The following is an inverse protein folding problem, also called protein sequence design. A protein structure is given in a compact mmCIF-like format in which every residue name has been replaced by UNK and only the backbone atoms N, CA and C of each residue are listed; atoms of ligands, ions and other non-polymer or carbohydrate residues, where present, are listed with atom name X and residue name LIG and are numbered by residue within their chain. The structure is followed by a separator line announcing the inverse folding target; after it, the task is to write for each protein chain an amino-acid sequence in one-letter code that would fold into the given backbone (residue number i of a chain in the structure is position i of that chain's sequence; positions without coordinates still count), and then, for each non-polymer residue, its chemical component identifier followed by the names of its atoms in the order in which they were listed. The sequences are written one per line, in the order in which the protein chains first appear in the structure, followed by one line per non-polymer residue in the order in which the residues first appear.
data_IF_321696706805
#
_entry.id   IF_321696706805
#
_cell.length_a   1.000
_cell.length_b   1.000
_cell.length_c   1.000
_cell.angle_alpha   90.00
_cell.angle_beta   90.00
_cell.angle_gamma   90.00
#
_symmetry.space_group_name_H-M   'P 1'
#
loop_
_entity.id
_entity.type
_entity.pdbx_description
1 polymer ?
#
# COMPACT_ATOMS: atom_id res chain seq x y z
N UNK A 1 0.57 -26.87 0.25
CA UNK A 1 -0.42 -26.97 0.84
C UNK A 1 -1.64 -26.94 -0.59
N UNK A 2 -2.76 -27.60 -0.53
CA UNK A 2 -3.97 -27.47 -1.19
C UNK A 2 -4.24 -25.92 -0.98
N UNK A 3 -4.94 -26.18 -2.36
CA UNK A 3 -4.85 -24.51 -2.82
C UNK A 3 -6.22 -23.97 -1.46
N UNK A 4 -7.31 -24.86 -1.58
CA UNK A 4 -8.37 -25.05 -0.68
C UNK A 4 -7.75 -24.55 0.97
N UNK A 5 -6.44 -24.63 1.52
CA UNK A 5 -5.92 -24.74 2.68
C UNK A 5 -5.61 -23.41 2.78
N UNK A 6 -5.03 -23.06 1.70
CA UNK A 6 -4.15 -22.01 1.39
C UNK A 6 -5.49 -20.67 1.37
N UNK A 7 -6.38 -20.75 1.08
CA UNK A 7 -7.76 -19.49 0.93
C UNK A 7 -8.50 -19.96 1.87
N UNK A 8 -9.03 -20.72 2.89
CA UNK A 8 -9.03 -20.79 4.02
C UNK A 8 -8.40 -19.80 5.37
N UNK A 9 -6.67 -20.19 5.24
CA UNK A 9 -6.13 -19.28 6.08
C UNK A 9 -6.45 -17.96 5.77
N UNK A 10 -6.22 -17.65 4.44
CA UNK A 10 -6.55 -16.35 3.53
C UNK A 10 -7.68 -15.31 4.39
N UNK A 11 -8.99 -16.37 4.67
CA UNK A 11 -10.35 -15.65 4.97
C UNK A 11 -10.34 -15.56 5.99
N UNK A 12 -9.77 -16.59 7.06
CA UNK A 12 -9.59 -16.98 8.54
C UNK A 12 -9.09 -15.36 9.36
N UNK A 13 -7.28 -15.18 8.49
CA UNK A 13 -7.03 -14.33 8.69
C UNK A 13 -7.31 -12.64 8.55
N UNK A 14 -8.03 -12.77 7.40
CA UNK A 14 -9.19 -11.46 6.85
C UNK A 14 -9.81 -10.90 8.07
N UNK A 15 -10.98 -11.88 7.91
CA UNK A 15 -11.92 -12.29 9.44
C UNK A 15 -11.24 -11.99 10.83
N UNK A 16 -9.90 -12.33 10.74
CA UNK A 16 -9.37 -11.65 12.14
C UNK A 16 -9.05 -9.87 12.58
N UNK A 17 -9.19 -9.66 11.03
CA UNK A 17 -8.05 -8.15 10.62
C UNK A 17 -9.29 -7.32 10.70
N UNK A 18 -10.56 -7.86 9.78
CA UNK A 18 -12.07 -6.88 10.10
C UNK A 18 -12.70 -6.94 11.79
N UNK A 19 -12.66 -7.75 12.81
CA UNK A 19 -12.83 -7.82 13.97
C UNK A 19 -11.78 -7.02 14.89
N UNK A 20 -10.88 -6.85 14.43
CA UNK A 20 -9.38 -6.20 15.58
C UNK A 20 -8.91 -4.99 14.86
N UNK A 21 -9.64 -4.71 13.60
CA UNK A 21 -9.54 -3.06 13.34
C UNK A 21 -11.03 -2.89 12.48
N UNK A 22 -11.56 -1.98 13.66
CA UNK A 22 -12.83 -1.81 12.67
C UNK A 22 -12.84 -0.36 12.07
N UNK A 23 -11.71 -0.01 11.52
CA UNK A 23 -11.12 1.63 11.41
C UNK A 23 -10.98 1.14 9.77
N UNK A 24 -10.93 0.21 8.73
CA UNK A 24 -10.40 -0.09 7.20
C UNK A 24 -11.41 0.56 6.75
N UNK A 25 -11.41 0.73 5.40
CA UNK A 25 -11.96 0.77 4.25
C UNK A 25 -11.50 0.72 3.38
N UNK A 26 -12.55 -0.04 2.54
CA UNK A 26 -12.28 -1.24 1.61
C UNK A 26 -13.02 -0.44 0.35
N UNK A 27 -12.43 -1.27 -0.95
CA UNK A 27 -13.14 -0.74 -2.32
C UNK A 27 -14.27 -0.61 -2.61
N UNK A 28 -15.06 0.65 -2.75
CA UNK A 28 -16.62 0.88 -2.77
C UNK A 28 -16.86 1.94 -1.72
N UNK A 29 -16.06 2.25 -0.73
CA UNK A 29 -16.05 3.38 0.20
C UNK A 29 -15.62 4.81 -0.47
N UNK A 30 -16.23 5.81 -0.56
CA UNK A 30 -15.95 6.91 -1.14
C UNK A 30 -14.83 7.97 -1.00
N UNK A 31 -14.19 7.25 0.48
CA UNK A 31 -12.85 8.17 0.86
C UNK A 31 -11.58 7.77 0.58
N UNK A 32 -11.57 6.42 -0.47
CA UNK A 32 -10.99 6.08 -1.21
C UNK A 32 -11.28 6.01 -2.60
N UNK A 33 -11.84 7.45 -2.93
CA UNK A 33 -12.55 7.51 -4.29
C UNK A 33 -11.57 9.39 -4.52
N UNK A 34 -11.19 9.87 -3.20
CA UNK A 34 -11.02 11.20 -3.14
C UNK A 34 -9.74 11.61 -2.57
N UNK A 35 -9.34 12.44 -3.73
CA UNK A 35 -8.34 13.45 -3.38
C UNK A 35 -7.53 13.74 -1.95
N UNK A 36 -6.41 13.87 -1.77
CA UNK A 36 -6.83 13.89 -0.24
C UNK A 36 -5.85 15.40 -0.34
N UNK A 37 -6.34 15.88 1.35
CA UNK A 37 -5.89 17.28 1.86
C UNK A 37 -4.94 17.44 2.34
N UNK A 38 -3.86 18.46 1.95
CA UNK A 38 -2.56 18.57 2.65
C UNK A 38 -2.90 18.61 4.28
N UNK A 39 -2.07 18.60 5.15
CA UNK A 39 -2.40 19.08 6.30
C UNK A 39 -0.72 19.37 6.94
N UNK A 40 -1.36 20.34 8.21
CA UNK A 40 -0.03 21.07 8.96
C UNK A 40 0.92 19.59 9.10
N UNK A 41 1.90 20.25 9.64
CA UNK A 41 2.86 19.26 10.28
C UNK A 41 2.42 18.76 11.66
N UNK A 42 1.88 19.62 12.32
CA UNK A 42 1.03 19.08 13.92
C UNK A 42 0.20 17.81 13.36
N UNK A 43 -0.79 18.08 12.61
CA UNK A 43 -1.68 16.96 12.19
C UNK A 43 -1.18 15.65 11.76
N UNK A 44 -0.17 15.92 10.44
CA UNK A 44 0.45 15.25 9.99
C UNK A 44 1.42 14.47 10.61
N UNK A 45 2.21 14.49 12.17
CA UNK A 45 2.43 13.55 12.73
C UNK A 45 2.05 12.79 13.86
N UNK A 46 0.48 13.63 13.78
CA UNK A 46 -0.58 12.58 14.94
C UNK A 46 -0.92 11.58 13.97
N UNK A 47 -1.19 12.07 12.84
CA UNK A 47 -1.92 10.96 12.02
C UNK A 47 -0.70 9.82 11.49
N UNK A 48 -0.19 10.13 11.19
CA UNK A 48 1.43 9.36 10.79
C UNK A 48 2.05 8.52 12.13
N UNK A 49 1.53 9.05 13.62
CA UNK A 49 1.86 8.10 14.48
C UNK A 49 0.64 6.60 14.63
N UNK A 50 -0.49 7.45 14.78
CA UNK A 50 -2.08 6.35 14.34
C UNK A 50 -1.70 5.40 13.35
N UNK A 51 -1.38 5.67 12.27
CA UNK A 51 -1.33 4.65 11.18
C UNK A 51 -0.01 4.08 11.65
N UNK A 52 1.31 4.86 12.07
CA UNK A 52 2.28 3.53 12.06
C UNK A 52 1.66 2.46 12.97
N UNK A 53 1.22 2.83 14.40
CA UNK A 53 0.44 1.89 15.39
C UNK A 53 -0.10 0.86 14.94
N UNK A 54 -1.40 1.25 14.32
CA UNK A 54 -2.05 0.32 13.21
C UNK A 54 -0.81 -0.47 12.33
N UNK A 55 0.00 -0.42 11.72
CA UNK A 55 0.62 -1.17 10.83
C UNK A 55 1.50 -1.66 11.56
N UNK A 56 2.06 -1.60 12.71
CA UNK A 56 3.19 -2.91 13.48
C UNK A 56 2.06 -3.81 14.20
N UNK A 57 0.42 -2.99 14.69
CA UNK A 57 -0.10 -4.49 14.90
C UNK A 57 -0.44 -5.20 13.78
N UNK A 58 -1.06 -4.84 12.56
CA UNK A 58 -1.55 -5.40 11.79
C UNK A 58 -0.27 -6.66 11.23
N UNK A 59 1.18 -5.76 11.09
CA UNK A 59 2.02 -6.75 10.79
C UNK A 59 2.15 -8.23 11.64
N UNK A 60 2.33 -7.95 12.93
CA UNK A 60 2.24 -8.91 14.00
C UNK A 60 0.84 -10.08 13.93
N UNK A 61 -0.32 -9.21 13.33
CA UNK A 61 -1.27 -10.09 13.38
C UNK A 61 -0.98 -11.13 11.58
N UNK A 62 -0.60 -10.25 10.95
CA UNK A 62 -1.04 -10.62 9.71
C UNK A 62 0.60 -11.27 8.74
N UNK A 63 1.57 -11.10 9.58
CA UNK A 63 3.16 -11.32 9.19
C UNK A 63 3.49 -10.98 7.92
N UNK A 64 3.04 -9.75 7.26
CA UNK A 64 4.02 -8.80 6.05
C UNK A 64 2.15 -7.65 6.66
N UNK A 65 2.67 -6.81 5.22
CA UNK A 65 2.03 -5.48 5.34
C UNK A 65 3.17 -4.16 5.23
N UNK A 66 3.49 -3.34 4.36
CA UNK A 66 4.82 -2.66 4.43
C UNK A 66 4.13 -1.22 4.01
N UNK A 67 2.73 -0.95 4.01
CA UNK A 67 2.32 0.47 4.23
C UNK A 67 0.74 0.37 4.22
N UNK A 68 0.36 1.93 4.73
CA UNK A 68 -0.94 2.18 5.52
C UNK A 68 -0.89 4.01 4.72
N UNK A 69 -1.96 4.18 4.14
CA UNK A 69 -2.27 5.09 3.87
C UNK A 69 -3.43 6.02 4.63
N UNK A 70 -3.35 7.26 4.86
CA UNK A 70 -4.72 7.91 5.93
C UNK A 70 -6.01 8.01 5.43
N UNK A 71 -6.35 7.34 3.65
CA UNK A 71 -7.67 7.35 3.69
C UNK A 71 -7.76 5.78 4.01
N UNK A 72 -7.39 4.97 3.96
CA UNK A 72 -7.38 3.67 4.77
C UNK A 72 -8.41 3.65 6.00
N UNK A 73 -8.03 4.18 6.66
CA UNK A 73 -8.61 4.72 7.85
C UNK A 73 -9.67 5.70 7.90
N UNK A 74 -10.01 6.17 6.92
CA UNK A 74 -11.05 7.15 6.39
C UNK A 74 -10.57 8.61 7.07
N UNK A 75 -9.12 8.24 6.68
CA UNK A 75 -8.78 10.17 7.03
C UNK A 75 -8.12 10.52 5.82
N UNK A 76 -9.08 11.84 5.41
CA UNK A 76 -8.99 12.16 4.01
C UNK A 76 -7.64 13.03 3.99
N UNK A 77 -6.64 12.59 4.42
CA UNK A 77 -4.91 13.66 4.49
C UNK A 77 -4.07 12.96 4.08
N UNK A 78 -3.38 13.87 3.66
CA UNK A 78 -1.88 13.80 2.68
C UNK A 78 -0.52 12.91 3.63
N UNK A 79 -0.94 11.91 4.02
CA UNK A 79 -0.19 11.25 5.21
C UNK A 79 -0.50 9.68 4.71
N UNK A 80 0.81 9.22 4.74
CA UNK A 80 1.22 7.70 4.39
C UNK A 80 1.96 7.37 5.53
N UNK A 81 2.25 6.05 5.94
CA UNK A 81 3.33 5.22 6.72
C UNK A 81 3.84 4.22 6.08
N UNK A 82 5.13 3.68 5.48
CA UNK A 82 5.63 2.60 5.45
C UNK A 82 6.67 1.60 6.52
N UNK A 83 6.77 0.43 6.45
CA UNK A 83 8.03 -0.22 7.26
C UNK A 83 8.80 -0.92 6.61
N UNK A 84 9.99 -0.12 6.55
CA UNK A 84 11.28 -0.47 6.12
C UNK A 84 11.97 -0.27 7.06
N UNK A 85 13.28 -0.95 6.77
CA UNK A 85 14.63 -1.54 7.79
C UNK A 85 14.48 -1.77 8.89
N UNK A 86 12.58 -2.71 9.88
CA UNK A 86 12.64 -2.29 10.67
C UNK A 86 12.16 -0.95 11.13
N UNK A 87 11.46 -0.60 10.73
CA UNK A 87 10.94 0.95 11.19
C UNK A 87 9.82 1.34 10.45
N UNK A 88 8.74 2.45 11.74
CA UNK A 88 8.27 3.33 10.45
C UNK A 88 8.46 4.60 10.68
N UNK A 89 8.32 4.69 8.89
CA UNK A 89 8.62 6.45 7.79
C UNK A 89 7.44 6.65 8.04
N UNK A 90 7.50 7.87 8.25
CA UNK A 90 5.92 8.69 8.13
C UNK A 90 6.39 9.88 6.75
N UNK A 91 5.66 9.92 6.15
CA UNK A 91 5.38 10.77 5.14
C UNK A 91 4.29 11.57 5.21
N UNK A 92 4.91 13.08 4.97
CA UNK A 92 3.81 13.94 5.23
C UNK A 92 3.48 15.00 4.19
N UNK A 93 2.86 14.90 3.20
CA UNK A 93 2.51 15.52 2.23
C UNK A 93 3.45 15.30 1.15
N UNK A 94 3.86 14.11 0.80
CA UNK A 94 4.52 13.73 -0.31
C UNK A 94 3.96 13.77 -1.53
N UNK A 95 5.41 13.97 -2.53
CA UNK A 95 5.05 14.12 -3.66
C UNK A 95 5.80 13.67 -4.79
N UNK A 96 5.32 12.58 -5.60
CA UNK A 96 6.49 11.93 -6.64
C UNK A 96 6.80 13.32 -7.73
N UNK A 97 8.13 13.38 -7.71
CA UNK A 97 8.90 14.49 -8.36
C UNK A 97 9.60 14.59 -9.79
N UNK A 98 9.98 12.68 -9.79
CA UNK A 98 10.40 12.21 -11.13
C UNK A 98 9.83 11.27 -10.76
N UNK A 99 9.62 10.38 -12.66
CA UNK A 99 9.70 8.95 -12.54
C UNK A 99 10.56 8.36 -13.49
N UNK A 100 11.08 7.51 -13.67
CA UNK A 100 11.97 6.52 -15.07
C UNK A 100 10.70 5.98 -15.67
N UNK A 101 11.35 6.26 -17.33
CA UNK A 101 10.33 5.21 -18.26
C UNK A 101 10.63 3.91 -18.20
N UNK A 102 11.34 3.57 -17.20
CA UNK A 102 11.85 1.76 -17.07
C UNK A 102 10.60 1.42 -16.07
N UNK A 103 10.16 0.10 -16.52
CA UNK A 103 8.44 -0.24 -15.56
C UNK A 103 8.96 -1.54 -15.44
N UNK A 104 8.33 -1.94 -13.97
CA UNK A 104 8.37 -3.21 -13.93
C UNK A 104 7.21 -3.69 -13.27
N UNK A 105 6.75 -4.51 -13.38
CA UNK A 105 5.29 -5.38 -12.62
C UNK A 105 6.14 -6.82 -11.36
N UNK A 106 4.59 -6.56 -10.94
CA UNK A 106 4.31 -7.26 -9.51
C UNK A 106 2.98 -7.35 -8.96
N UNK A 107 2.25 -8.47 -8.78
CA UNK A 107 1.07 -8.57 -8.06
C UNK A 107 0.63 -8.22 -7.04
N UNK A 108 0.52 -6.87 -6.71
CA UNK A 108 0.14 -5.68 -5.71
C UNK A 108 -1.06 -6.76 -5.02
N UNK A 109 -1.02 -6.70 -3.76
CA UNK A 109 -1.73 -7.36 -2.57
C UNK A 109 -1.94 -5.45 -1.61
N UNK A 110 -3.30 -5.63 -1.85
CA UNK A 110 -3.70 -4.19 -0.80
C UNK A 110 -4.75 -4.37 0.31
N UNK A 111 -4.99 -4.12 1.77
CA UNK A 111 -5.93 -4.15 2.47
C UNK A 111 -6.78 -3.93 1.73
N UNK A 112 -7.01 -2.82 1.54
CA UNK A 112 -8.62 -2.16 1.28
C UNK A 112 -8.77 -2.60 -0.14
N UNK A 113 -8.40 -3.79 -0.84
CA UNK A 113 -8.91 -4.47 -1.63
C UNK A 113 -8.83 -5.81 -1.44
N UNK A 114 -9.14 -5.97 -0.08
CA UNK A 114 -9.32 -7.55 0.78
C UNK A 114 -8.31 -8.56 0.35
N UNK A 115 -8.52 -9.53 -0.20
CA UNK A 115 -8.18 -10.62 -0.18
C UNK A 115 -7.55 -11.02 -2.07
N UNK A 116 -7.82 -9.51 -3.10
CA UNK A 116 -7.70 -9.50 -4.33
C UNK A 116 -6.38 -8.77 -4.11
N UNK A 117 -5.16 -9.77 -4.86
CA UNK A 117 -4.00 -9.15 -5.48
C UNK A 117 -4.41 -8.99 -7.10
N UNK A 118 -3.54 -8.36 -7.50
CA UNK A 118 -3.56 -7.72 -9.14
C UNK A 118 -2.23 -7.50 -10.09
N UNK A 119 -1.76 -7.91 -11.16
CA UNK A 119 -0.50 -7.81 -11.57
C UNK A 119 -0.53 -5.80 -12.61
N UNK A 120 -0.16 -5.24 -11.16
CA UNK A 120 0.33 -3.33 -11.27
C UNK A 120 1.57 -3.59 -12.35
N UNK A 121 1.77 -2.54 -12.79
CA UNK A 121 3.10 -1.85 -14.01
C UNK A 121 3.08 -0.75 -12.84
N UNK A 122 4.35 -0.31 -12.74
CA UNK A 122 5.32 1.01 -11.87
C UNK A 122 6.32 1.18 -12.41
N UNK A 123 6.90 2.88 -12.39
CA UNK A 123 8.06 3.02 -12.87
C UNK A 123 9.12 2.38 -12.01
N UNK A 124 10.15 2.08 -12.56
CA UNK A 124 11.53 1.21 -11.96
C UNK A 124 11.76 2.09 -10.72
N UNK A 125 12.04 3.52 -10.99
CA UNK A 125 13.02 4.50 -9.76
C UNK A 125 11.51 5.61 -9.93
N UNK A 126 12.05 6.62 -8.53
CA UNK A 126 11.48 7.64 -8.30
C UNK A 126 11.98 8.49 -7.52
N UNK A 127 11.90 9.80 -7.97
CA UNK A 127 12.18 10.85 -6.66
C UNK A 127 10.77 11.08 -6.13
N UNK A 128 10.85 11.08 -4.79
CA UNK A 128 10.08 11.36 -4.19
C UNK A 128 10.06 12.41 -2.96
N UNK A 129 9.71 13.79 -2.67
CA UNK A 129 9.71 14.64 -1.69
C UNK A 129 8.85 14.65 -0.48
N UNK A 130 9.14 15.09 0.63
CA UNK A 130 7.93 14.78 1.93
C UNK A 130 8.51 15.22 2.83
N UNK A 131 7.42 15.75 3.67
CA UNK A 131 7.65 16.48 5.54
C UNK A 131 7.91 15.21 6.11
N UNK A 132 9.29 14.88 6.92
CA UNK A 132 9.45 14.35 7.95
C UNK A 132 8.65 14.61 9.11
N UNK A 133 8.58 13.63 10.56
CA UNK A 133 8.07 14.45 11.17
C UNK A 133 8.82 15.64 12.29
N UNK A 134 10.06 15.78 11.89
CA UNK A 134 10.86 16.73 12.70
C UNK A 134 10.67 18.00 11.65
N UNK A 135 9.42 18.14 10.76
CA UNK A 135 9.65 19.04 9.91
C UNK A 135 10.25 19.65 8.59
N UNK A 136 11.58 18.27 8.76
CA UNK A 136 12.31 18.46 7.70
C UNK A 136 11.96 18.35 6.61
N UNK A 137 12.20 18.98 5.10
CA UNK A 137 11.71 19.10 4.16
C UNK A 137 12.88 17.73 3.49
N UNK A 138 12.21 16.42 3.23
CA UNK A 138 13.42 15.60 2.65
C UNK A 138 12.78 15.30 1.12
N UNK A 139 13.87 14.85 -0.03
CA UNK A 139 13.92 14.96 -1.28
C UNK A 139 14.77 13.18 -1.32
N UNK A 140 14.16 12.20 -1.70
CA UNK A 140 15.15 10.96 -1.76
C UNK A 140 14.59 10.49 -3.39
N UNK A 141 15.72 9.84 -4.01
CA UNK A 141 15.23 8.48 -5.11
C UNK A 141 15.50 7.10 -4.70
N UNK A 142 14.34 6.14 -5.24
CA UNK A 142 14.36 4.98 -4.58
C UNK A 142 13.77 4.46 -5.77
N UNK A 143 14.22 2.82 -6.01
CA UNK A 143 14.42 2.00 -7.05
C UNK A 143 13.44 0.66 -6.48
N UNK A 144 13.16 -0.15 -7.68
CA UNK A 144 12.40 -1.22 -7.27
C UNK A 144 11.20 -1.45 -6.20
N UNK A 145 11.63 -2.22 -5.86
CA UNK A 145 10.56 -2.85 -4.37
C UNK A 145 10.03 -1.63 -3.70
N UNK A 146 11.10 -0.78 -3.43
CA UNK A 146 10.67 0.62 -2.59
C UNK A 146 10.37 1.49 -3.50
N UNK A 147 10.72 2.02 -4.57
CA UNK A 147 10.07 2.82 -5.73
C UNK A 147 8.58 2.32 -5.56
N UNK A 148 7.78 0.94 -5.95
CA UNK A 148 6.45 0.36 -6.17
C UNK A 148 5.29 0.35 -4.75
N UNK A 149 6.30 0.63 -3.41
CA UNK A 149 5.60 0.52 -2.28
C UNK A 149 5.34 2.25 -2.36
N UNK A 150 6.21 3.30 -1.92
CA UNK A 150 5.97 4.33 -2.20
C UNK A 150 5.15 4.96 -3.46
N UNK A 151 4.85 4.10 -4.51
CA UNK A 151 3.94 4.17 -5.30
C UNK A 151 2.87 4.00 -5.06
N UNK A 152 2.74 2.63 -4.87
CA UNK A 152 1.45 2.24 -4.03
C UNK A 152 0.85 3.19 -3.30
N UNK A 153 1.30 3.63 -2.15
CA UNK A 153 0.71 4.30 -0.71
C UNK A 153 0.74 5.83 -1.07
N UNK A 154 1.22 6.87 -2.51
CA UNK A 154 0.91 7.83 -2.66
C UNK A 154 -0.35 7.68 -3.45
N UNK A 155 -0.36 6.32 -4.42
CA UNK A 155 -1.67 6.69 -5.11
C UNK A 155 -2.93 6.67 -4.34
N UNK A 156 -3.09 5.94 -2.89
CA UNK A 156 -4.14 6.13 -2.06
C UNK A 156 -4.22 7.59 -2.06
N UNK A 157 -3.51 8.62 -1.83
CA UNK A 157 -3.58 9.55 -1.80
C UNK A 157 -4.37 10.76 -2.57
N UNK A 158 -4.31 9.98 -3.90
CA UNK A 158 -5.32 10.24 -4.73
C UNK A 158 -6.26 9.78 -5.51
N UNK A 159 -7.04 8.83 -3.95
CA UNK A 159 -8.01 7.82 -4.42
C UNK A 159 -8.00 6.87 -5.62
N UNK A 160 -7.05 6.59 -5.96
CA UNK A 160 -6.51 5.26 -6.92
C UNK A 160 -6.09 4.05 -6.12
N UNK A 161 -7.12 3.05 -6.18
CA UNK A 161 -6.39 1.50 -5.67
C UNK A 161 -5.52 0.72 -6.44
N UNK A 162 -4.77 -0.33 -6.36
CA UNK A 162 -4.15 -1.37 -7.02
C UNK A 162 -5.17 -1.42 -8.19
N UNK A 163 -6.33 -2.43 -7.78
CA UNK A 163 -7.55 -2.77 -8.45
C UNK A 163 -7.87 -1.92 -9.48
N UNK A 164 -7.70 -0.96 -10.05
CA UNK A 164 -8.00 0.20 -10.86
C UNK A 164 -6.88 -0.07 -11.69
N UNK A 165 -5.94 -0.21 -11.96
CA UNK A 165 -5.23 -0.17 -12.51
C UNK A 165 -4.41 -1.43 -12.73
N UNK A 166 -4.63 -2.42 -12.38
CA UNK A 166 -4.50 -4.06 -12.55
C UNK A 166 -4.47 -3.84 -13.82
N UNK A 167 -3.43 -4.94 -14.42
CA UNK A 167 -3.69 -5.43 -15.90
C UNK A 167 -5.26 -6.44 -15.97
N UNK A 168 -6.06 -6.16 -17.26
CA UNK A 168 -6.69 -6.56 -17.65
C UNK A 168 -6.78 -8.18 -17.52
N UNK A 169 -7.94 -9.05 -16.44
CA UNK A 169 -8.03 -10.65 -16.44
C UNK A 169 -6.34 -11.01 -14.99
N UNK A 170 -5.70 -10.14 -14.71
CA UNK A 170 -5.03 -10.12 -13.56
C UNK A 170 -5.35 -10.48 -12.58
N UNK A 171 -6.67 -9.74 -11.69
CA UNK A 171 -7.25 -9.84 -11.04
C UNK A 171 -7.81 -11.03 -9.82
N UNK A 172 -7.17 -11.33 -9.36
CA UNK A 172 -7.04 -13.03 -8.36
C UNK A 172 -7.08 -12.77 -6.80
N UNK A 173 -8.09 -14.46 -6.37
CA UNK A 173 -7.96 -14.18 -5.00
C UNK A 173 -6.28 -14.22 -4.69
N UNK A 174 -6.25 -14.24 -3.70
CA UNK A 174 -4.41 -14.87 -3.08
C UNK A 174 -4.98 -16.41 -2.88
N UNK A 175 -3.98 -16.85 -3.42
CA UNK A 175 -4.19 -18.30 -3.21
C UNK A 175 -2.27 -18.56 -2.67
N UNK A 176 -1.37 -17.85 -2.80
CA UNK A 176 0.03 -18.01 -2.81
C UNK A 176 0.46 -16.77 -1.87
N UNK A 177 1.69 -17.43 -0.95
CA UNK A 177 2.23 -16.73 -0.44
C UNK A 177 2.46 -15.32 -0.75
N UNK A 178 1.96 -14.41 0.14
CA UNK A 178 2.61 -13.03 -0.87
C UNK A 178 3.72 -12.64 -0.81
N UNK A 179 4.66 -13.15 0.19
CA UNK A 179 5.76 -13.06 0.10
C UNK A 179 6.80 -13.24 -0.84
N UNK A 180 6.34 -14.39 -1.04
CA UNK A 180 7.05 -15.16 -2.41
C UNK A 180 7.26 -14.31 -3.82
N UNK A 181 6.39 -13.11 -3.80
CA UNK A 181 6.57 -12.44 -5.05
C UNK A 181 7.52 -11.30 -5.04
N UNK A 182 7.81 -11.54 -6.68
CA UNK A 182 8.94 -11.04 -7.01
C UNK A 182 9.03 -9.78 -8.09
N UNK A 183 9.88 -9.18 -8.65
CA UNK A 183 9.47 -8.21 -9.45
C UNK A 183 9.67 -8.87 -10.99
N UNK A 184 9.14 -8.57 -11.76
CA UNK A 184 8.66 -9.03 -13.00
C UNK A 184 9.04 -8.07 -14.40
N UNK A 185 9.63 -8.52 -15.86
CA UNK A 185 9.28 -7.11 -16.92
C UNK A 185 8.19 -7.19 -17.12
N UNK A 186 7.45 -8.63 -17.46
CA UNK A 186 6.15 -8.54 -17.65
C UNK A 186 5.18 -9.19 -17.17
N UNK A 187 3.90 -9.13 -17.01
CA UNK A 187 2.69 -9.76 -16.62
C UNK A 187 2.84 -10.91 -16.37
N UNK A 188 2.34 -11.66 -15.38
CA UNK A 188 1.75 -13.36 -15.69
C UNK A 188 0.69 -13.21 -16.88
N UNK A 189 0.93 -14.01 -17.25
CA UNK A 189 0.59 -14.86 -18.38
C UNK A 189 -1.10 -15.40 -17.88
N UNK A 190 -2.22 -15.01 -18.60
CA UNK A 190 -3.14 -16.22 -17.80
C UNK A 190 -2.82 -17.33 -17.87
N UNK A 191 -3.27 -17.93 -16.76
CA UNK A 191 -3.42 -19.19 -16.40
C UNK A 191 -5.18 -19.71 -17.14
N UNK A 192 -4.28 -20.79 -18.03
CA UNK A 192 -5.59 -20.86 -18.60
C UNK A 192 -5.89 -21.99 -18.18
#
# INVERSE_FOLDING_TARGET
MSSTVAINRTLENFGKVIGEFPEFRFAGDPVLRQKTQEVSLADGIEIGKYLGDILVRYRQLVGYGRGLAAPQTGISKSVFVTFMDNDVQIYINPKITASSQRQNYYRELCLSSGIIWGDVKRAEQITIKWTDPTGTLKTREFDNVLARLLQHEYKHLDGELNIDIAEPGSLEIITEDPLKEVLRIKPLKERK
#
